data_IF_541027320582
#
_entry.id   IF_541027320582
#
_cell.length_a   1.000
_cell.length_b   1.000
_cell.length_c   1.000
_cell.angle_alpha   90.00
_cell.angle_beta   90.00
_cell.angle_gamma   90.00
#
_symmetry.space_group_name_H-M   'P 1'
#
loop_
_entity.id
_entity.type
_entity.pdbx_description
1 polymer ?
#
# COMPACT_ATOMS: atom_id res chain seq x y z
N UNK A 1 -19.38 9.14 46.37
CA UNK A 1 -19.81 9.13 44.78
C UNK A 1 -18.43 9.69 44.23
N UNK A 2 -18.05 8.78 43.93
CA UNK A 2 -16.22 9.67 43.11
C UNK A 2 -16.53 8.97 41.98
N UNK A 3 -16.39 9.92 40.46
CA UNK A 3 -16.52 10.00 39.51
C UNK A 3 -15.27 10.43 38.73
N UNK A 4 -14.51 9.23 38.35
CA UNK A 4 -13.20 9.19 37.23
C UNK A 4 -13.43 9.95 36.25
N UNK A 5 -12.68 10.54 36.00
CA UNK A 5 -12.67 11.96 34.88
C UNK A 5 -11.45 10.36 34.11
N UNK A 6 -12.06 9.70 33.26
CA UNK A 6 -11.02 8.84 32.45
C UNK A 6 -10.45 9.60 31.45
N UNK A 7 -9.47 11.05 31.33
CA UNK A 7 -8.27 10.88 30.57
C UNK A 7 -8.24 10.06 29.43
N UNK A 8 -9.01 10.50 27.96
CA UNK A 8 -8.57 9.53 26.85
C UNK A 8 -7.37 10.38 26.65
N UNK A 9 -6.11 9.38 26.50
CA UNK A 9 -4.46 8.90 26.46
C UNK A 9 -4.78 9.32 24.61
N UNK A 10 -4.54 10.52 23.78
CA UNK A 10 -4.44 10.51 22.65
C UNK A 10 -3.45 9.20 21.71
N UNK A 11 -3.95 9.15 21.37
CA UNK A 11 -2.95 8.19 20.81
C UNK A 11 -1.98 8.64 20.00
N UNK A 12 -0.32 8.61 19.95
CA UNK A 12 0.48 9.23 19.20
C UNK A 12 0.73 9.71 17.99
N UNK A 13 0.50 11.28 17.26
CA UNK A 13 0.71 11.61 16.15
C UNK A 13 1.53 11.01 15.08
N UNK A 14 1.29 11.41 14.04
CA UNK A 14 2.69 10.91 12.98
C UNK A 14 4.21 11.44 13.25
N UNK A 15 4.13 12.75 13.81
CA UNK A 15 5.41 12.98 14.38
C UNK A 15 6.14 12.06 15.61
N UNK A 16 5.23 11.78 16.44
CA UNK A 16 5.70 10.96 17.36
C UNK A 16 6.03 9.26 17.61
N UNK A 17 5.69 8.94 15.77
CA UNK A 17 5.99 7.42 15.53
C UNK A 17 7.25 7.55 15.25
N UNK A 18 7.69 9.11 14.22
CA UNK A 18 9.03 8.96 13.65
C UNK A 18 10.13 9.14 14.63
N UNK A 19 10.14 9.48 16.11
CA UNK A 19 10.15 10.24 16.97
C UNK A 19 11.56 8.24 17.80
N UNK A 20 10.71 7.28 17.30
CA UNK A 20 11.35 6.30 17.87
C UNK A 20 12.25 5.73 17.03
N UNK A 21 12.55 6.21 15.70
CA UNK A 21 14.21 6.17 15.02
C UNK A 21 14.23 4.53 14.12
N UNK A 22 13.33 4.07 14.29
CA UNK A 22 13.70 2.85 13.13
C UNK A 22 13.71 3.26 11.52
N UNK A 23 14.37 4.17 11.78
CA UNK A 23 15.16 3.67 9.63
C UNK A 23 14.54 3.24 9.14
N UNK A 24 13.43 3.74 7.78
CA UNK A 24 12.73 3.05 6.73
C UNK A 24 14.64 2.23 6.03
N UNK A 25 15.40 1.91 5.92
CA UNK A 25 16.30 1.10 5.21
C UNK A 25 15.37 1.03 3.91
N UNK A 26 15.93 1.92 2.89
CA UNK A 26 15.73 1.81 1.41
C UNK A 26 17.62 1.11 1.15
N UNK A 27 17.77 0.05 0.30
CA UNK A 27 18.61 -1.13 0.57
C UNK A 27 18.96 -1.44 -0.77
N UNK A 28 19.83 -1.18 -1.93
CA UNK A 28 19.62 -1.54 -2.96
C UNK A 28 20.33 -3.21 -2.61
N UNK A 29 20.01 -3.86 -3.73
CA UNK A 29 20.27 -5.19 -3.43
C UNK A 29 21.81 -5.46 -4.04
N UNK A 30 22.67 -5.97 -3.28
CA UNK A 30 24.02 -6.46 -4.02
C UNK A 30 24.22 -6.97 -5.48
N UNK A 31 23.25 -7.46 -6.01
CA UNK A 31 23.62 -8.01 -7.45
C UNK A 31 22.70 -6.95 -8.51
N UNK A 32 22.90 -7.31 -9.48
CA UNK A 32 22.87 -6.74 -10.79
C UNK A 32 21.72 -7.75 -11.21
N UNK A 33 20.71 -6.99 -11.48
CA UNK A 33 19.35 -8.34 -12.20
C UNK A 33 19.06 -7.79 -13.90
N UNK A 34 18.86 -8.97 -14.67
CA UNK A 34 18.15 -8.77 -15.81
C UNK A 34 16.57 -8.55 -15.57
N UNK A 35 15.94 -8.96 -14.95
CA UNK A 35 14.66 -9.46 -14.45
C UNK A 35 14.12 -8.46 -13.55
N UNK A 36 13.03 -7.52 -13.50
CA UNK A 36 12.44 -7.14 -12.55
C UNK A 36 12.22 -8.20 -11.43
N UNK A 37 11.70 -9.62 -12.07
CA UNK A 37 11.20 -10.54 -10.87
C UNK A 37 12.72 -11.16 -10.35
N UNK A 38 13.48 -11.50 -10.90
CA UNK A 38 14.98 -11.55 -9.88
C UNK A 38 15.13 -10.57 -8.33
N UNK A 39 15.05 -9.56 -8.94
CA UNK A 39 15.14 -8.31 -8.46
C UNK A 39 14.50 -8.55 -6.91
N UNK A 40 12.94 -8.11 -7.54
CA UNK A 40 12.05 -8.52 -6.29
C UNK A 40 11.83 -9.97 -5.52
N UNK A 41 12.34 -11.14 -6.36
CA UNK A 41 13.07 -12.04 -5.31
C UNK A 41 14.02 -11.54 -4.48
N UNK A 42 14.89 -11.10 -4.78
CA UNK A 42 16.11 -10.64 -3.50
C UNK A 42 15.68 -10.10 -2.38
N UNK A 43 14.88 -8.79 -2.71
CA UNK A 43 13.71 -8.21 -1.63
C UNK A 43 13.34 -8.94 -0.85
N UNK A 44 12.22 -9.70 -1.43
CA UNK A 44 11.41 -10.75 -0.46
C UNK A 44 12.58 -11.48 0.34
N UNK A 45 13.78 -12.08 -0.16
CA UNK A 45 14.69 -13.11 0.64
C UNK A 45 15.43 -12.48 1.85
N UNK A 46 14.90 -11.04 2.25
CA UNK A 46 15.40 -10.06 2.67
C UNK A 46 14.00 -9.70 3.31
N UNK A 47 13.07 -10.04 3.58
CA UNK A 47 11.40 -9.45 3.94
C UNK A 47 11.54 -8.28 3.80
N UNK A 48 12.32 -7.59 2.50
CA UNK A 48 11.62 -6.63 1.95
C UNK A 48 10.85 -6.37 0.62
N UNK A 49 10.30 -5.47 0.07
CA UNK A 49 9.77 -5.07 -1.24
C UNK A 49 10.44 -4.67 -2.39
N UNK A 50 10.31 -4.73 -3.53
CA UNK A 50 10.68 -3.56 -4.27
C UNK A 50 10.13 -2.44 -4.17
N UNK A 51 10.99 -1.07 -3.83
CA UNK A 51 9.84 -0.10 -3.61
C UNK A 51 8.46 0.61 -4.17
N UNK A 52 7.91 1.02 -3.85
CA UNK A 52 6.70 1.75 -4.43
C UNK A 52 7.03 3.07 -4.81
N UNK A 53 6.77 3.62 -6.10
CA UNK A 53 6.85 4.91 -6.60
C UNK A 53 7.11 5.98 -5.07
N UNK A 54 5.77 5.99 -4.39
CA UNK A 54 5.67 6.85 -3.24
C UNK A 54 6.58 6.49 -1.88
N UNK A 55 7.30 5.52 -2.22
CA UNK A 55 8.38 5.22 -0.96
C UNK A 55 9.59 6.03 -1.70
N UNK A 56 9.93 5.97 -2.73
CA UNK A 56 11.07 6.71 -3.43
C UNK A 56 11.10 7.92 -3.03
N UNK A 57 9.44 8.83 -3.61
CA UNK A 57 9.35 10.09 -3.57
C UNK A 57 9.47 10.19 -2.28
N UNK A 58 9.10 9.54 -0.89
CA UNK A 58 9.27 10.02 0.61
C UNK A 58 11.02 10.23 0.66
N UNK A 59 11.36 8.93 0.31
CA UNK A 59 12.97 8.55 0.73
C UNK A 59 14.03 10.49 0.16
N UNK A 60 13.36 10.53 -1.30
CA UNK A 60 13.80 11.66 -1.45
C UNK A 60 13.72 13.05 -0.89
N UNK A 61 13.11 12.69 -0.45
CA UNK A 61 12.24 14.54 0.80
C UNK A 61 13.18 14.26 1.93
N UNK A 62 13.37 12.76 2.54
CA UNK A 62 14.37 12.49 3.35
C UNK A 62 16.02 12.22 3.37
N UNK A 63 16.30 13.33 1.83
CA UNK A 63 17.49 13.05 1.52
C UNK A 63 18.33 11.77 1.51
N UNK A 64 17.79 10.46 1.40
CA UNK A 64 18.29 9.84 0.82
C UNK A 64 19.27 9.51 -0.77
N UNK A 65 20.75 8.91 -0.25
CA UNK A 65 21.60 9.00 -1.26
C UNK A 65 21.23 8.94 -3.21
N UNK A 66 21.46 9.46 -3.78
CA UNK A 66 21.59 9.43 -5.23
C UNK A 66 21.79 8.14 -5.78
N UNK A 67 21.00 7.06 -6.38
CA UNK A 67 21.31 6.09 -6.62
C UNK A 67 21.29 5.18 -8.29
N UNK A 68 21.91 4.56 -8.48
CA UNK A 68 22.17 4.16 -10.43
C UNK A 68 20.48 3.51 -10.59
N UNK A 69 20.50 4.11 -11.94
CA UNK A 69 19.11 3.11 -12.09
C UNK A 69 19.18 2.02 -11.86
N UNK A 70 17.44 1.83 -10.92
CA UNK A 70 17.05 0.37 -10.51
C UNK A 70 15.80 0.02 -10.82
N UNK A 71 15.96 -1.41 -10.26
CA UNK A 71 14.24 -1.52 -10.59
C UNK A 71 13.50 -1.49 -9.17
N UNK A 72 12.23 -1.12 -9.39
CA UNK A 72 11.37 -1.17 -8.49
C UNK A 72 10.27 -1.32 -8.86
N UNK A 73 9.11 -1.21 -7.90
CA UNK A 73 8.01 -1.95 -8.46
C UNK A 73 7.27 -2.11 -9.69
N UNK A 74 7.75 -0.85 -10.28
CA UNK A 74 7.27 -0.58 -11.84
C UNK A 74 7.96 -1.90 -12.81
N UNK A 75 7.59 -3.17 -13.50
CA UNK A 75 8.45 -4.19 -14.44
C UNK A 75 8.63 -3.60 -15.62
N UNK A 76 8.15 -2.56 -15.84
CA UNK A 76 8.18 -1.69 -16.95
C UNK A 76 9.20 -0.42 -17.19
N UNK A 77 9.98 -0.09 -15.73
CA UNK A 77 10.35 1.38 -15.86
C UNK A 77 11.35 1.12 -15.05
N UNK A 78 12.64 1.76 -14.46
CA UNK A 78 13.08 1.79 -13.69
C UNK A 78 13.33 3.16 -12.77
N UNK A 79 13.72 3.43 -11.90
CA UNK A 79 13.71 4.71 -11.24
C UNK A 79 15.50 4.88 -10.31
N UNK A 80 15.57 6.37 -10.45
CA UNK A 80 17.01 6.62 -10.29
C UNK A 80 16.35 7.78 -8.79
N UNK A 81 16.87 7.45 -7.89
CA UNK A 81 17.11 9.07 -6.68
C UNK A 81 17.87 9.46 -7.05
N UNK A 82 17.75 10.65 -7.15
CA UNK A 82 18.31 12.30 -7.69
C UNK A 82 18.55 12.88 -6.34
N UNK A 83 19.36 14.14 -5.81
CA UNK A 83 19.66 15.11 -4.83
C UNK A 83 17.88 16.23 -5.37
N UNK A 84 17.37 15.46 -6.19
CA UNK A 84 16.23 16.57 -6.42
C UNK A 84 15.07 16.07 -6.72
N UNK A 85 15.03 14.82 -6.62
CA UNK A 85 13.53 14.33 -6.77
C UNK A 85 13.75 13.10 -7.48
N UNK A 86 12.49 11.86 -7.82
CA UNK A 86 12.68 10.89 -8.50
C UNK A 86 12.82 10.61 -9.76
N UNK A 87 13.62 10.24 -10.36
CA UNK A 87 13.03 10.33 -12.13
C UNK A 87 12.97 8.62 -12.49
N UNK A 88 12.26 8.12 -13.80
CA UNK A 88 11.19 7.47 -13.78
C UNK A 88 11.58 7.09 -15.60
N UNK A 89 12.48 5.69 -15.92
CA UNK A 89 13.07 5.49 -17.18
C UNK A 89 11.87 4.52 -17.28
N UNK A 90 11.65 5.02 -18.80
CA UNK A 90 10.90 3.70 -19.63
C UNK A 90 12.44 2.61 -20.36
N UNK A 91 12.14 1.35 -19.99
CA UNK A 91 13.37 0.52 -20.46
C UNK A 91 13.68 0.63 -21.77
N UNK A 92 14.98 0.82 -22.09
CA UNK A 92 15.55 -0.10 -23.41
C UNK A 92 15.97 -1.81 -22.50
N UNK A 93 15.37 -3.28 -23.21
CA UNK A 93 15.26 -4.65 -22.69
C UNK A 93 16.76 -4.86 -22.12
N UNK A 94 17.52 -4.46 -22.27
CA UNK A 94 19.38 -4.78 -22.27
C UNK A 94 19.60 -4.43 -21.01
N UNK A 95 19.25 -3.54 -19.73
CA UNK A 95 19.62 -3.19 -18.77
C UNK A 95 19.96 -3.81 -17.48
N UNK A 96 20.96 -4.03 -17.14
CA UNK A 96 21.44 -5.13 -15.57
C UNK A 96 21.24 -3.87 -14.63
N UNK A 97 20.13 -4.09 -13.30
CA UNK A 97 19.94 -2.75 -12.75
C UNK A 97 20.05 -3.97 -11.35
N UNK A 98 20.27 -2.96 -10.23
CA UNK A 98 19.95 -3.76 -8.79
C UNK A 98 18.37 -3.27 -8.76
N UNK A 99 17.61 -3.80 -7.52
CA UNK A 99 17.06 -3.82 -6.89
C UNK A 99 16.37 -2.60 -5.77
N UNK A 100 15.82 -1.68 -5.86
CA UNK A 100 15.38 -0.68 -4.57
C UNK A 100 14.68 -1.69 -3.69
N UNK A 101 15.02 -2.03 -2.93
CA UNK A 101 14.26 -2.77 -1.27
C UNK A 101 13.75 -1.79 -0.54
N UNK A 102 12.63 -1.43 -0.26
CA UNK A 102 12.30 -1.06 0.85
C UNK A 102 11.61 -1.79 1.66
N UNK A 103 12.25 -1.25 3.19
CA UNK A 103 11.76 -2.26 4.55
C UNK A 103 10.78 -0.97 5.43
N UNK A 104 9.83 -1.16 5.00
CA UNK A 104 9.07 -0.63 5.92
C UNK A 104 7.70 -1.58 6.53
N UNK A 105 7.43 -1.08 7.92
CA UNK A 105 6.63 -2.06 8.80
C UNK A 105 5.47 -2.76 8.13
N UNK A 106 4.93 -3.82 7.63
CA UNK A 106 4.07 -4.20 6.86
C UNK A 106 2.53 -3.90 7.62
N UNK A 107 2.82 -2.84 8.68
CA UNK A 107 1.39 -2.49 9.63
C UNK A 107 1.32 -0.87 8.95
N UNK A 108 1.56 -0.88 7.46
CA UNK A 108 1.62 0.90 7.79
C UNK A 108 1.21 1.29 6.33
N UNK A 109 0.54 1.02 5.78
CA UNK A 109 0.04 1.53 3.98
C UNK A 109 -1.65 1.63 4.24
N UNK A 110 -1.86 3.10 4.03
CA UNK A 110 -3.07 3.03 3.65
C UNK A 110 -3.45 2.07 2.15
N UNK A 111 -4.63 1.82 2.17
CA UNK A 111 -5.30 0.78 1.07
C UNK A 111 -4.82 1.70 -0.39
N UNK A 112 -4.15 0.75 -0.74
CA UNK A 112 -4.01 1.36 -2.53
C UNK A 112 -5.15 1.01 -3.53
N UNK A 113 -5.33 1.80 -4.21
CA UNK A 113 -6.60 1.68 -5.16
C UNK A 113 -5.81 0.94 -6.95
N UNK A 114 -6.16 0.22 -7.43
CA UNK A 114 -5.88 -0.59 -8.46
C UNK A 114 -5.72 0.33 -9.56
N UNK A 115 -4.95 0.60 -10.13
CA UNK A 115 -4.95 1.41 -11.53
C UNK A 115 -6.22 1.10 -12.55
N UNK A 116 -6.81 0.44 -12.83
CA UNK A 116 -7.74 -0.31 -13.82
C UNK A 116 -8.63 -0.78 -13.13
N UNK A 117 -10.15 -0.13 -13.52
CA UNK A 117 -11.53 -0.96 -13.01
C UNK A 117 -11.64 -2.59 -13.84
N UNK A 118 -12.39 -3.16 -12.80
CA UNK A 118 -12.18 -4.73 -13.21
C UNK A 118 -14.07 -4.97 -13.21
N UNK A 119 -14.82 -5.83 -13.79
CA UNK A 119 -15.76 -6.27 -13.26
C UNK A 119 -16.53 -7.39 -12.62
N UNK A 120 -17.36 -6.95 -11.88
CA UNK A 120 -17.78 -7.91 -10.67
C UNK A 120 -17.90 -9.23 -10.58
N UNK A 121 -17.51 -9.92 -11.86
CA UNK A 121 -17.40 -11.64 -12.19
C UNK A 121 -15.87 -11.69 -12.43
N UNK A 122 -15.07 -10.55 -12.43
CA UNK A 122 -13.65 -10.75 -12.57
C UNK A 122 -12.57 -10.75 -11.16
N UNK A 123 -13.38 -11.77 -10.65
CA UNK A 123 -12.77 -12.08 -9.33
C UNK A 123 -11.13 -12.18 -9.63
N UNK A 124 -10.83 -12.84 -10.37
CA UNK A 124 -9.19 -13.35 -11.20
C UNK A 124 -8.59 -12.26 -11.12
N UNK A 125 -8.64 -10.82 -11.93
CA UNK A 125 -8.43 -9.92 -12.64
C UNK A 125 -8.30 -9.06 -11.10
N UNK A 126 -9.15 -8.91 -10.54
CA UNK A 126 -9.39 -8.08 -9.14
C UNK A 126 -8.25 -8.44 -8.39
N UNK A 127 -8.09 -9.78 -7.58
CA UNK A 127 -7.12 -10.43 -7.47
C UNK A 127 -5.92 -9.85 -8.13
N UNK A 128 -5.65 -10.43 -8.97
CA UNK A 128 -4.21 -9.78 -9.64
C UNK A 128 -4.27 -8.56 -9.98
N UNK A 129 -4.69 -7.70 -9.96
CA UNK A 129 -4.51 -6.80 -9.93
C UNK A 129 -3.85 -5.48 -8.48
N UNK A 130 -4.31 -6.40 -7.57
CA UNK A 130 -3.29 -6.16 -6.10
C UNK A 130 -2.26 -6.90 -6.04
N UNK A 131 -2.54 -8.37 -6.74
CA UNK A 131 -0.90 -9.14 -6.71
C UNK A 131 0.28 -8.34 -7.93
N UNK A 132 -0.09 -7.67 -8.31
CA UNK A 132 0.69 -6.46 -9.49
C UNK A 132 1.47 -5.49 -8.36
N UNK A 133 0.59 -5.16 -7.44
CA UNK A 133 1.12 -4.39 -6.02
C UNK A 133 1.75 -4.71 -5.04
N UNK A 134 2.27 -6.24 -5.41
CA UNK A 134 2.74 -6.56 -4.03
C UNK A 134 1.57 -6.74 -2.70
N UNK A 135 0.35 -6.52 -3.19
CA UNK A 135 -0.96 -6.73 -2.32
C UNK A 135 -1.41 -7.20 -2.11
N UNK A 136 -2.89 -7.71 -1.87
CA UNK A 136 -3.82 -8.51 -1.99
C UNK A 136 -5.47 -7.42 -1.36
N UNK A 137 -6.77 -8.41 -1.85
CA UNK A 137 -7.70 -7.24 -1.73
C UNK A 137 -8.03 -7.17 -0.34
N UNK A 138 -8.40 -6.11 0.39
CA UNK A 138 -8.94 -5.49 1.81
C UNK A 138 -9.54 -6.19 2.34
N UNK A 139 -9.29 -6.91 3.42
CA UNK A 139 -10.50 -7.92 4.26
C UNK A 139 -11.38 -6.14 4.86
N UNK A 140 -12.52 -6.32 5.87
CA UNK A 140 -12.79 -5.53 6.61
C UNK A 140 -11.95 -4.84 7.86
N UNK A 141 -11.56 -6.03 7.96
CA UNK A 141 -10.72 -6.05 9.22
C UNK A 141 -9.09 -4.33 8.93
N UNK A 142 -8.58 -4.89 7.99
CA UNK A 142 -8.03 -3.77 7.30
C UNK A 142 -8.05 -2.65 6.53
N UNK A 143 -9.86 -2.99 6.07
CA UNK A 143 -10.12 -1.18 5.76
C UNK A 143 -10.28 -0.66 7.29
N UNK A 144 -10.83 -1.22 8.40
CA UNK A 144 -11.11 -0.73 9.87
C UNK A 144 -10.12 0.04 10.19
N UNK A 145 -8.65 -0.81 10.23
CA UNK A 145 -7.72 -0.46 10.84
C UNK A 145 -6.98 0.70 10.19
N UNK A 146 -7.13 0.70 9.25
CA UNK A 146 -6.48 1.97 8.13
C UNK A 146 -7.54 3.30 8.72
N UNK A 147 -9.36 2.97 8.69
CA UNK A 147 -10.04 3.99 9.24
C UNK A 147 -9.74 4.40 10.55
N UNK A 148 -9.12 3.64 11.66
CA UNK A 148 -8.63 3.84 12.93
C UNK A 148 -7.24 4.67 12.91
N UNK A 149 -6.86 4.66 11.51
CA UNK A 149 -4.96 5.62 11.48
C UNK A 149 -5.85 7.01 11.10
N UNK A 150 -6.87 7.41 10.46
CA UNK A 150 -6.95 8.56 9.63
C UNK A 150 -7.09 8.33 8.07
N UNK A 151 -7.28 7.43 7.74
CA UNK A 151 -7.73 7.15 5.98
C UNK A 151 -9.20 6.60 6.05
N UNK A 152 -9.45 7.83 5.17
CA UNK A 152 -10.81 8.23 4.89
C UNK A 152 -11.09 8.50 3.36
N UNK A 153 -12.17 7.21 2.85
CA UNK A 153 -12.13 7.04 1.07
C UNK A 153 -13.87 7.09 1.17
N UNK A 154 -14.56 7.99 0.44
CA UNK A 154 -15.94 8.21 0.35
C UNK A 154 -16.30 7.15 -0.86
N UNK A 155 -15.53 6.58 -1.66
CA UNK A 155 -15.39 5.95 -2.66
C UNK A 155 -15.28 4.73 -2.48
N UNK A 156 -16.39 3.94 -3.12
CA UNK A 156 -17.10 2.47 -3.01
C UNK A 156 -15.90 1.78 -4.08
N UNK A 157 -15.46 0.85 -3.50
CA UNK A 157 -14.32 0.11 -4.45
C UNK A 157 -14.73 -1.43 -4.09
N UNK A 158 -14.25 -2.54 -4.97
CA UNK A 158 -14.35 -3.85 -4.46
C UNK A 158 -13.55 -3.95 -3.61
N UNK A 159 -13.14 -5.01 -2.84
CA UNK A 159 -12.65 -5.80 -1.62
C UNK A 159 -12.87 -7.27 -1.72
N UNK A 160 -12.29 -7.79 -0.49
CA UNK A 160 -11.94 -9.42 -0.32
C UNK A 160 -13.32 -10.00 -0.17
N UNK A 161 -14.19 -9.36 0.36
CA UNK A 161 -15.81 -9.95 0.56
C UNK A 161 -16.26 -10.10 -1.60
N UNK A 162 -16.67 -11.47 -1.42
CA UNK A 162 -17.14 -11.19 -3.09
C UNK A 162 -18.29 -10.79 -3.31
N UNK A 163 -18.79 -10.06 -4.27
CA UNK A 163 -20.08 -9.81 -3.99
C UNK A 163 -20.96 -8.38 -3.61
N UNK A 164 -19.94 -7.36 -3.24
CA UNK A 164 -19.71 -6.32 -1.97
C UNK A 164 -18.47 -5.08 -2.24
N UNK A 165 -18.96 -4.02 -2.28
CA UNK A 165 -18.30 -2.66 -2.27
C UNK A 165 -17.95 -1.97 -0.63
N UNK A 166 -17.06 -1.68 -0.86
CA UNK A 166 -16.92 -1.27 0.89
C UNK A 166 -16.51 0.37 0.70
N UNK A 167 -17.16 1.59 1.65
CA UNK A 167 -16.06 2.89 1.65
C UNK A 167 -15.64 2.72 3.23
N UNK A 168 -14.62 3.47 2.70
CA UNK A 168 -13.98 3.76 4.26
C UNK A 168 -14.37 5.22 4.70
N UNK A 169 -15.57 4.94 5.14
CA UNK A 169 -15.74 6.04 5.92
C UNK A 169 -17.51 5.98 6.76
N UNK A 170 -17.62 6.64 7.83
CA UNK A 170 -18.57 6.65 9.05
C UNK A 170 -20.09 5.76 8.10
N UNK A 171 -20.41 4.78 8.63
CA UNK A 171 -21.35 4.05 8.22
C UNK A 171 -22.33 4.90 8.08
N UNK A 172 -22.71 6.38 8.10
CA UNK A 172 -23.87 7.42 8.10
C UNK A 172 -25.44 6.48 8.16
N UNK A 173 -25.70 6.02 6.86
CA UNK A 173 -27.17 5.54 6.72
C UNK A 173 -27.54 4.03 6.59
N UNK A 174 -26.07 3.31 6.53
CA UNK A 174 -25.81 1.68 6.42
C UNK A 174 -25.98 1.28 8.01
N UNK A 175 -26.51 0.23 8.30
CA UNK A 175 -26.74 -0.64 9.55
C UNK A 175 -26.54 -2.03 9.26
N UNK A 176 -26.23 -2.75 10.56
CA UNK A 176 -26.20 -4.35 10.62
C UNK A 176 -24.97 -4.64 9.64
N UNK A 177 -25.14 -5.86 8.86
CA UNK A 177 -24.22 -6.17 8.13
C UNK A 177 -23.67 -5.45 7.16
N UNK A 178 -24.41 -4.45 6.87
CA UNK A 178 -23.65 -3.48 5.60
C UNK A 178 -22.83 -2.43 6.61
N UNK A 179 -23.14 -2.43 7.82
CA UNK A 179 -21.76 -1.72 8.73
C UNK A 179 -20.55 -2.59 9.52
N UNK A 180 -19.74 -2.49 9.23
CA UNK A 180 -18.68 -3.15 9.68
C UNK A 180 -18.25 -1.99 10.95
N UNK A 181 -17.92 -2.66 12.00
CA UNK A 181 -17.68 -1.94 13.44
C UNK A 181 -17.98 -0.12 13.63
N UNK A 182 -18.99 0.27 12.73
CA UNK A 182 -19.35 1.44 12.82
C UNK A 182 -18.70 2.19 11.66
N UNK A 183 -17.60 1.82 11.21
CA UNK A 183 -16.99 2.75 10.35
C UNK A 183 -16.70 2.47 8.76
N UNK A 184 -17.15 1.20 8.85
CA UNK A 184 -16.70 0.64 7.03
C UNK A 184 -18.00 0.23 6.76
N UNK A 185 -18.43 1.11 5.64
CA UNK A 185 -19.90 0.98 5.08
C UNK A 185 -19.43 -0.03 4.02
N UNK A 186 -20.38 -0.96 3.93
CA UNK A 186 -20.31 -2.04 2.74
C UNK A 186 -21.31 -2.92 2.43
N UNK A 187 -21.81 -2.87 1.00
CA UNK A 187 -23.37 -3.41 0.66
C UNK A 187 -22.82 -4.71 -0.51
N UNK A 188 -24.03 -5.15 -0.36
CA UNK A 188 -24.27 -6.23 -1.49
C UNK A 188 -24.94 -6.09 -2.84
N UNK A 189 -24.42 -5.00 -3.21
CA UNK A 189 -25.14 -4.01 -4.34
C UNK A 189 -23.90 -3.01 -5.14
N UNK A 190 -22.98 -4.01 -5.30
CA UNK A 190 -22.02 -3.01 -6.65
C UNK A 190 -22.16 -3.06 -7.42
N UNK A 191 -21.75 -1.58 -8.02
CA UNK A 191 -21.33 -1.29 -9.69
C UNK A 191 -21.00 -1.93 -10.26
N UNK A 192 -21.59 -2.36 -11.80
CA UNK A 192 -20.78 -3.35 -12.26
C UNK A 192 -19.79 -3.43 -12.65
N UNK A 193 -18.78 -2.50 -12.32
CA UNK A 193 -17.34 -2.13 -12.45
C UNK A 193 -16.52 -1.15 -11.76
N UNK A 194 -16.10 -1.17 -10.82
CA UNK A 194 -15.05 -0.24 -9.78
C UNK A 194 -13.24 -0.97 -9.92
N UNK A 195 -12.50 -0.33 -9.21
CA UNK A 195 -11.36 -0.21 -8.89
C UNK A 195 -11.55 -1.36 -7.64
N UNK A 196 -10.47 -2.19 -7.04
CA UNK A 196 -10.22 -2.53 -6.15
C UNK A 196 -9.16 -1.87 -4.68
N UNK A 197 -9.32 -1.86 -3.60
CA UNK A 197 -8.84 -1.70 -2.51
C UNK A 197 -7.45 -3.06 -2.29
N UNK A 198 -6.67 -2.39 -2.11
CA UNK A 198 -5.16 -3.61 -2.00
C UNK A 198 -4.58 -3.33 -0.85
N UNK A 199 -4.58 -4.59 -0.04
CA UNK A 199 -4.11 -3.97 1.23
C UNK A 199 -2.57 -4.79 1.19
N UNK A 200 -1.43 -4.20 2.06
CA UNK A 200 -0.58 -5.02 1.90
C UNK A 200 0.05 -5.99 2.19
N UNK A 201 0.70 -7.19 1.83
CA UNK A 201 0.68 -8.38 2.13
C UNK A 201 1.27 -8.31 3.79
N UNK A 202 0.63 -9.03 5.07
CA UNK A 202 1.17 -8.89 6.31
C UNK A 202 2.12 -10.28 5.78
N UNK A 203 3.22 -9.99 6.46
CA UNK A 203 4.04 -11.12 6.37
C UNK A 203 4.20 -11.56 7.73
#
# INVERSE_FOLDING_TARGET
MSSTIQLRVAGPSFSELLTNGREVPISLTECWYHTHASAASECRRTGQHLCLQWELDHASKEGYPATPPSWYADPDSQAVLTETGVTYHDLPLTTRSPGLCCSLPMTYRDPVITPKSYQLADRAGQASGCSDLAAHPCTLAELNEAYNRGYRSNIWLYFAIPNRDASVDECEIHHGDECYQGTISNTPRPVARLRVYCCPNHA
#
